data_IF_899543114444
#
_entry.id   IF_899543114444
#
_cell.length_a   1.000
_cell.length_b   1.000
_cell.length_c   1.000
_cell.angle_alpha   90.00
_cell.angle_beta   90.00
_cell.angle_gamma   90.00
#
_symmetry.space_group_name_H-M   'P 1'
#
loop_
_entity.id
_entity.type
_entity.pdbx_description
1 polymer ?
#
# COMPACT_ATOMS: atom_id res chain seq x y z
N UNK A 1 -23.24 -28.17 11.38
CA UNK A 1 -21.64 -27.71 11.36
C UNK A 1 -21.48 -26.51 10.43
N UNK A 2 -20.99 -25.81 10.77
CA UNK A 2 -21.15 -24.76 10.01
C UNK A 2 -20.17 -24.71 8.94
N UNK A 3 -20.18 -24.59 7.74
CA UNK A 3 -18.99 -24.55 6.71
C UNK A 3 -18.43 -23.54 6.95
N UNK A 4 -16.96 -23.50 6.89
CA UNK A 4 -15.89 -22.65 6.74
C UNK A 4 -16.03 -22.05 4.91
N UNK A 5 -16.46 -20.33 5.15
CA UNK A 5 -15.72 -20.11 3.77
C UNK A 5 -14.77 -19.46 3.76
N UNK A 6 -14.34 -20.58 2.62
CA UNK A 6 -13.10 -20.29 2.04
C UNK A 6 -12.79 -18.78 2.14
N UNK A 7 -11.89 -18.31 3.10
CA UNK A 7 -11.16 -16.97 2.61
C UNK A 7 -10.39 -16.72 1.17
N UNK A 8 -11.10 -16.23 1.00
CA UNK A 8 -10.44 -16.33 -1.41
C UNK A 8 -9.60 -15.01 -1.40
N UNK A 9 -8.22 -15.67 -0.39
CA UNK A 9 -7.05 -14.47 -0.61
C UNK A 9 -7.07 -13.78 -1.88
N UNK A 10 -7.39 -12.33 -1.86
CA UNK A 10 -7.22 -11.58 -2.63
C UNK A 10 -5.96 -11.42 -3.21
N UNK A 11 -5.57 -11.64 -4.27
CA UNK A 11 -4.15 -11.86 -5.03
C UNK A 11 -3.85 -10.17 -4.87
N UNK A 12 -2.84 -10.06 -4.03
CA UNK A 12 -2.41 -8.31 -3.70
C UNK A 12 -1.19 -8.19 -5.22
N UNK A 13 -1.31 -9.09 -5.88
CA UNK A 13 -0.50 -8.99 -7.11
C UNK A 13 -1.54 -8.15 -8.07
N UNK A 14 -2.95 -8.23 -7.89
CA UNK A 14 -3.54 -7.59 -9.10
C UNK A 14 -3.60 -5.99 -8.37
N UNK A 15 -3.29 -5.93 -7.34
CA UNK A 15 -3.50 -3.79 -6.52
C UNK A 15 -2.86 -2.86 -7.29
N UNK A 16 -1.45 -3.56 -8.47
CA UNK A 16 -1.11 -2.26 -9.07
C UNK A 16 -1.62 -1.93 -10.13
N UNK A 17 -2.13 -2.89 -11.17
CA UNK A 17 -3.24 -3.01 -12.48
C UNK A 17 -4.73 -2.30 -11.91
N UNK A 18 -5.33 -2.37 -10.52
CA UNK A 18 -6.47 -1.73 -9.81
C UNK A 18 -5.96 -0.43 -10.07
N UNK A 19 -4.84 -0.06 -9.34
CA UNK A 19 -4.71 1.18 -9.42
C UNK A 19 -4.16 1.97 -10.19
N UNK A 20 -3.99 1.53 -11.41
CA UNK A 20 -3.09 1.99 -13.07
C UNK A 20 -4.46 2.48 -13.59
N UNK A 21 -5.85 1.72 -13.70
CA UNK A 21 -7.14 1.50 -13.81
C UNK A 21 -8.22 2.29 -13.37
N UNK A 22 -7.72 2.43 -12.31
CA UNK A 22 -8.48 3.79 -11.02
C UNK A 22 -8.12 5.18 -11.88
N UNK A 23 -6.11 4.82 -11.94
CA UNK A 23 -5.79 6.46 -12.15
C UNK A 23 -6.61 7.00 -13.58
N UNK A 24 -6.25 5.85 -14.72
CA UNK A 24 -7.03 5.97 -15.76
C UNK A 24 -8.23 6.81 -15.84
N UNK A 25 -8.99 5.91 -15.14
CA UNK A 25 -10.46 6.51 -15.32
C UNK A 25 -10.69 8.06 -14.53
N UNK A 26 -10.20 8.42 -13.39
CA UNK A 26 -9.85 9.46 -12.70
C UNK A 26 -9.65 10.46 -13.87
N UNK A 27 -8.10 10.07 -14.93
CA UNK A 27 -8.07 11.09 -15.65
C UNK A 27 -8.87 11.23 -16.83
N UNK A 28 -9.67 10.65 -17.18
CA UNK A 28 -10.77 10.60 -18.07
C UNK A 28 -11.37 11.63 -17.38
N UNK A 29 -12.10 11.38 -16.26
CA UNK A 29 -13.38 12.24 -15.58
C UNK A 29 -12.49 13.87 -15.24
N UNK A 30 -11.06 13.97 -14.82
CA UNK A 30 -10.65 15.21 -14.82
C UNK A 30 -10.61 15.73 -16.19
N UNK A 31 -10.34 15.30 -17.36
CA UNK A 31 -10.62 15.77 -18.66
C UNK A 31 -12.08 16.30 -19.08
N UNK A 32 -13.08 15.86 -18.80
CA UNK A 32 -14.26 15.89 -18.82
C UNK A 32 -15.26 17.16 -17.89
N UNK A 33 -13.96 17.36 -16.78
CA UNK A 33 -14.96 18.09 -15.56
C UNK A 33 -14.18 19.58 -15.82
N UNK A 34 -13.03 19.54 -16.49
CA UNK A 34 -12.00 20.50 -16.91
C UNK A 34 -12.73 22.53 -17.37
N UNK A 35 -13.41 21.86 -18.35
CA UNK A 35 -14.24 22.91 -18.91
C UNK A 35 -14.75 23.70 -18.01
N UNK A 36 -16.01 22.32 -16.83
CA UNK A 36 -17.22 23.16 -15.68
C UNK A 36 -16.63 23.98 -15.24
N UNK A 37 -15.17 23.70 -14.52
CA UNK A 37 -14.61 24.52 -13.69
C UNK A 37 -13.44 25.31 -14.54
N UNK A 38 -13.27 25.45 -15.47
CA UNK A 38 -12.71 26.74 -15.85
C UNK A 38 -13.84 27.76 -15.82
N UNK A 39 -15.35 27.51 -16.37
CA UNK A 39 -15.85 28.46 -16.53
C UNK A 39 -16.43 28.98 -15.17
N UNK A 40 -16.53 27.94 -13.91
CA UNK A 40 -16.90 28.41 -12.25
C UNK A 40 -16.25 29.35 -12.00
N UNK A 41 -14.12 29.22 -12.34
CA UNK A 41 -13.32 30.31 -11.83
C UNK A 41 -13.47 31.46 -12.72
N UNK A 42 -13.73 31.63 -13.90
CA UNK A 42 -13.90 32.74 -14.48
C UNK A 42 -14.85 33.56 -13.92
N UNK A 43 -15.82 33.09 -13.75
CA UNK A 43 -17.51 33.70 -13.13
C UNK A 43 -17.36 34.12 -11.51
N UNK A 44 -16.12 33.16 -10.70
CA UNK A 44 -16.34 33.87 -9.62
C UNK A 44 -14.82 34.04 -9.25
N UNK A 45 -13.98 34.20 -10.00
CA UNK A 45 -12.91 35.06 -9.73
C UNK A 45 -12.25 36.41 -10.79
N UNK A 46 -12.37 37.58 -9.82
CA UNK A 46 -12.70 38.75 -11.03
C UNK A 46 -11.42 38.95 -11.90
N UNK A 47 -10.24 38.24 -11.51
CA UNK A 47 -8.77 38.65 -11.72
C UNK A 47 -7.82 37.58 -12.46
N UNK A 48 -9.32 36.38 -13.05
CA UNK A 48 -8.39 35.42 -13.83
C UNK A 48 -8.07 35.63 -15.33
N UNK A 49 -7.16 36.28 -15.32
CA UNK A 49 -6.07 36.77 -16.59
C UNK A 49 -5.80 35.54 -17.52
N UNK A 50 -6.70 34.33 -17.33
CA UNK A 50 -6.50 33.26 -18.27
C UNK A 50 -6.50 33.26 -19.68
N UNK A 51 -6.32 34.51 -20.29
CA UNK A 51 -6.54 34.56 -21.66
C UNK A 51 -5.16 34.53 -22.69
N UNK A 52 -4.49 34.32 -21.52
CA UNK A 52 -2.62 34.62 -21.77
C UNK A 52 -1.94 33.01 -22.92
N UNK A 53 -2.56 32.12 -22.75
CA UNK A 53 -2.30 30.64 -23.09
C UNK A 53 -3.72 30.72 -24.27
N UNK A 54 -2.84 29.92 -25.42
CA UNK A 54 -3.91 28.53 -26.06
C UNK A 54 -4.76 28.46 -25.07
N UNK A 55 -6.10 28.35 -25.61
CA UNK A 55 -7.25 27.47 -24.49
C UNK A 55 -6.86 25.63 -24.57
N UNK A 56 -5.99 25.22 -25.47
CA UNK A 56 -5.70 24.03 -25.17
C UNK A 56 -4.45 23.65 -24.19
N UNK A 57 -3.76 24.77 -23.41
CA UNK A 57 -2.69 24.37 -22.64
C UNK A 57 -3.19 24.25 -21.36
N UNK A 58 -4.06 25.43 -21.79
CA UNK A 58 -4.91 26.02 -19.93
C UNK A 58 -5.89 24.75 -19.63
N UNK A 59 -6.87 24.43 -20.88
CA UNK A 59 -7.49 23.43 -20.31
C UNK A 59 -6.08 21.55 -19.52
N UNK A 60 -5.37 21.76 -20.31
CA UNK A 60 -5.04 20.59 -19.99
C UNK A 60 -4.01 20.73 -18.56
N UNK A 61 -3.89 22.30 -17.91
CA UNK A 61 -3.42 22.67 -16.86
C UNK A 61 -4.52 22.34 -16.11
N UNK A 62 -5.67 22.72 -15.78
CA UNK A 62 -6.91 22.65 -15.04
C UNK A 62 -6.79 20.93 -15.03
N UNK A 63 -7.29 20.32 -16.19
CA UNK A 63 -7.32 18.68 -16.13
C UNK A 63 -5.79 18.04 -14.97
N UNK A 64 -4.75 18.73 -15.32
CA UNK A 64 -3.39 18.28 -14.38
C UNK A 64 -3.80 18.38 -12.88
N UNK A 65 -4.02 19.55 -12.63
CA UNK A 65 -4.26 20.44 -11.14
C UNK A 65 -5.87 19.18 -10.70
N UNK A 66 -6.82 19.38 -11.27
CA UNK A 66 -8.14 18.39 -10.58
C UNK A 66 -7.87 16.81 -10.51
N UNK A 67 -6.64 16.30 -11.41
CA UNK A 67 -5.91 15.21 -12.07
C UNK A 67 -5.50 14.85 -10.35
N UNK A 68 -4.79 15.65 -9.81
CA UNK A 68 -4.04 15.92 -8.96
C UNK A 68 -4.74 15.67 -7.72
N UNK A 69 -5.71 16.70 -7.48
CA UNK A 69 -6.52 16.75 -6.70
C UNK A 69 -7.51 15.53 -6.24
N UNK A 70 -8.08 15.06 -7.27
CA UNK A 70 -8.94 13.57 -7.30
C UNK A 70 -7.67 12.24 -7.10
N UNK A 71 -6.59 12.39 -7.18
CA UNK A 71 -5.69 11.61 -7.01
C UNK A 71 -5.52 11.33 -5.59
N UNK A 72 -5.32 12.27 -4.87
CA UNK A 72 -5.16 13.01 -3.63
C UNK A 72 -6.18 12.48 -2.42
N UNK A 73 -7.28 12.63 -3.00
CA UNK A 73 -8.55 12.49 -2.27
C UNK A 73 -8.48 10.78 -2.70
N UNK A 74 -8.90 10.14 -3.72
CA UNK A 74 -8.35 8.42 -3.52
C UNK A 74 -7.80 7.95 -2.78
N UNK A 75 -6.36 8.73 -2.64
CA UNK A 75 -5.25 8.37 -1.68
C UNK A 75 -5.64 7.72 -0.64
N UNK A 76 -6.06 9.17 -0.46
CA UNK A 76 -6.96 9.39 1.45
C UNK A 76 -7.87 7.99 1.47
N UNK A 77 -9.27 8.21 0.42
CA UNK A 77 -10.26 7.28 0.43
C UNK A 77 -9.22 5.71 1.13
N UNK A 78 -8.55 5.28 0.01
CA UNK A 78 -8.11 4.01 -0.21
C UNK A 78 -7.10 4.40 1.58
N UNK A 79 -6.43 4.78 2.06
CA UNK A 79 -5.83 4.83 3.08
C UNK A 79 -6.56 4.31 4.47
N UNK A 80 -7.71 5.31 4.09
CA UNK A 80 -8.73 5.32 5.14
C UNK A 80 -9.61 3.79 5.24
N UNK A 81 -9.96 3.31 3.77
CA UNK A 81 -10.30 1.75 3.72
C UNK A 81 -9.76 0.28 3.97
N UNK A 82 -8.21 0.79 3.20
CA UNK A 82 -7.41 -0.38 4.01
C UNK A 82 -7.10 -0.68 5.20
N UNK A 83 -7.60 -1.70 5.70
CA UNK A 83 -7.84 -2.47 7.05
C UNK A 83 -5.63 -2.28 7.21
N UNK A 84 -5.04 -1.86 7.73
CA UNK A 84 -3.47 -1.92 8.66
C UNK A 84 -3.70 -3.06 8.95
N UNK A 85 -3.03 -3.87 8.01
CA UNK A 85 -2.53 -5.06 7.91
C UNK A 85 -1.67 -5.89 9.08
N UNK A 86 -3.03 -5.83 10.67
CA UNK A 86 -2.53 -6.20 11.90
C UNK A 86 -1.94 -7.87 11.73
N UNK A 87 -2.60 -8.35 10.64
CA UNK A 87 -1.63 -9.75 10.40
C UNK A 87 -0.20 -9.90 10.16
N UNK A 88 0.12 -8.51 9.82
CA UNK A 88 1.69 -8.71 9.34
C UNK A 88 2.47 -9.10 10.11
N UNK A 89 1.77 -7.97 11.46
CA UNK A 89 2.92 -8.00 12.79
C UNK A 89 2.67 -8.93 13.51
N UNK A 90 1.68 -10.06 13.37
CA UNK A 90 1.24 -11.26 13.97
C UNK A 90 1.75 -11.82 13.30
N UNK A 91 2.06 -11.96 12.27
CA UNK A 91 3.27 -13.23 11.34
C UNK A 91 4.63 -12.81 11.92
N UNK A 92 4.87 -11.50 11.77
CA UNK A 92 6.61 -11.42 12.16
C UNK A 92 6.91 -11.94 13.92
N UNK A 93 5.62 -11.66 14.82
CA UNK A 93 5.88 -12.62 16.13
C UNK A 93 5.92 -13.79 16.15
N UNK A 94 4.86 -14.59 15.47
CA UNK A 94 5.51 -15.93 15.72
C UNK A 94 6.11 -16.40 14.71
N UNK A 95 7.03 -15.84 14.00
CA UNK A 95 8.45 -15.88 13.38
C UNK A 95 9.73 -16.04 13.94
N UNK A 96 9.65 -14.57 14.87
CA UNK A 96 10.26 -13.99 16.07
C UNK A 96 10.00 -15.06 17.21
N UNK A 97 9.48 -15.75 17.52
CA UNK A 97 8.85 -16.89 18.96
C UNK A 97 9.24 -18.70 18.09
N UNK A 98 9.05 -18.63 17.01
CA UNK A 98 9.96 -20.06 16.37
C UNK A 98 11.39 -19.83 16.42
N UNK A 99 11.78 -18.68 16.05
CA UNK A 99 13.53 -18.57 15.99
C UNK A 99 14.07 -18.62 17.48
N UNK A 100 13.21 -18.15 18.52
CA UNK A 100 13.81 -18.43 19.61
C UNK A 100 13.94 -19.18 20.14
N UNK A 101 12.49 -20.24 19.46
CA UNK A 101 12.89 -22.02 20.21
C UNK A 101 13.85 -22.32 19.53
N UNK A 102 13.95 -22.20 18.23
CA UNK A 102 15.04 -22.83 17.48
C UNK A 102 16.88 -23.03 18.09
N UNK A 103 16.99 -21.59 18.67
CA UNK A 103 18.08 -21.07 19.02
C UNK A 103 18.06 -21.76 20.16
N UNK A 104 16.93 -21.76 21.49
CA UNK A 104 17.36 -22.61 22.51
C UNK A 104 17.86 -24.20 22.47
N UNK A 105 16.98 -24.75 21.72
CA UNK A 105 17.08 -26.15 21.12
C UNK A 105 18.09 -26.10 20.92
N UNK A 106 19.12 -25.64 19.72
CA UNK A 106 20.47 -25.48 19.12
C UNK A 106 21.26 -25.28 20.79
N UNK A 107 21.74 -24.18 21.22
CA UNK A 107 22.05 -24.24 22.46
C UNK A 107 22.37 -25.40 23.34
N UNK A 108 20.96 -26.22 23.71
CA UNK A 108 21.12 -26.88 24.08
C UNK A 108 21.23 -28.35 24.17
N UNK A 109 21.37 -28.89 22.52
CA UNK A 109 21.94 -29.91 22.02
C UNK A 109 23.60 -29.68 22.19
N UNK A 110 23.89 -28.11 21.93
CA UNK A 110 25.42 -28.22 22.05
C UNK A 110 25.77 -27.72 23.24
N UNK A 111 25.43 -27.52 24.23
CA UNK A 111 25.74 -27.88 25.58
C UNK A 111 26.05 -29.42 26.02
N UNK A 112 24.90 -30.01 25.44
CA UNK A 112 24.90 -31.82 25.78
C UNK A 112 25.89 -32.82 25.19
N UNK A 113 25.96 -32.25 23.75
CA UNK A 113 27.46 -32.14 22.93
C UNK A 113 28.38 -32.41 23.46
N UNK A 114 29.09 -31.12 24.01
CA UNK A 114 30.32 -30.97 25.01
C UNK A 114 30.79 -31.33 26.23
N UNK A 115 29.54 -31.91 26.55
CA UNK A 115 29.28 -32.60 28.11
C UNK A 115 29.83 -33.76 27.72
N UNK A 116 29.23 -35.03 26.55
CA UNK A 116 29.18 -36.22 26.38
C UNK A 116 31.10 -36.01 25.87
N UNK A 117 31.21 -35.40 25.15
CA UNK A 117 33.06 -35.13 24.74
C UNK A 117 34.13 -35.20 25.91
N UNK A 118 33.64 -34.20 26.99
CA UNK A 118 34.23 -33.44 28.45
C UNK A 118 34.30 -35.52 29.52
N UNK A 119 33.14 -36.04 29.39
CA UNK A 119 33.30 -37.17 29.56
C UNK A 119 33.82 -38.01 29.27
N UNK A 120 33.89 -38.09 27.86
CA UNK A 120 34.56 -38.86 27.17
C UNK A 120 36.38 -38.77 27.00
N UNK A 121 37.03 -37.52 26.83
CA UNK A 121 38.03 -37.01 27.45
C UNK A 121 38.91 -37.54 28.85
N UNK A 122 37.45 -37.90 29.79
CA UNK A 122 38.09 -37.66 31.22
C UNK A 122 38.49 -39.52 31.53
N UNK A 123 37.75 -40.08 30.61
CA UNK A 123 38.13 -41.82 30.48
C UNK A 123 39.56 -42.05 29.57
N UNK A 124 39.94 -41.42 29.36
CA UNK A 124 41.25 -41.81 28.73
C UNK A 124 42.52 -40.74 29.42
#
# INVERSE_FOLDING_TARGET
MPKQAAKKGTNKALWPVLGLFMAASLGVISWFTAPTIKTLMVDNVAKFRGNELPEDQMQALFAGVIFIVLLGITGLLLAVTIPRDKDAKLSSHKQMMKDRKAMIAEREAKKRRRRMVERENRKY
#
